data_IF_681247717165
#
_entry.id   IF_681247717165
#
_cell.length_a   1.000
_cell.length_b   1.000
_cell.length_c   1.000
_cell.angle_alpha   90.00
_cell.angle_beta   90.00
_cell.angle_gamma   90.00
#
_symmetry.space_group_name_H-M   'P 1'
#
loop_
_entity.id
_entity.type
_entity.pdbx_description
1 polymer ?
#
# COMPACT_ATOMS: atom_id res chain seq x y z
N UNK A 1 -26.45 53.09 32.25
CA UNK A 1 -25.25 53.55 32.00
C UNK A 1 -23.44 52.60 31.57
N UNK A 2 -23.32 52.50 33.33
CA UNK A 2 -22.10 51.80 33.14
C UNK A 2 -22.03 50.16 33.19
N UNK A 3 -23.30 49.63 33.89
CA UNK A 3 -24.15 48.27 33.90
C UNK A 3 -23.95 47.31 32.03
N UNK A 4 -24.59 48.47 31.17
CA UNK A 4 -24.68 47.90 29.87
C UNK A 4 -23.32 47.70 29.04
N UNK A 5 -22.46 48.75 29.17
CA UNK A 5 -20.79 48.79 28.71
C UNK A 5 -20.08 47.80 28.81
N UNK A 6 -20.41 47.66 30.53
CA UNK A 6 -19.63 46.60 31.18
C UNK A 6 -20.01 44.64 30.60
N UNK A 7 -21.15 44.82 30.26
CA UNK A 7 -22.14 43.28 30.15
C UNK A 7 -21.65 43.30 28.75
N UNK A 8 -21.97 44.39 27.61
CA UNK A 8 -21.39 44.10 26.13
C UNK A 8 -19.81 43.45 26.14
N UNK A 9 -18.81 44.32 27.01
CA UNK A 9 -17.36 43.35 26.93
C UNK A 9 -17.33 42.50 27.25
N UNK A 10 -17.76 42.02 28.26
CA UNK A 10 -18.12 40.33 28.48
C UNK A 10 -18.36 39.69 27.91
N UNK A 11 -19.63 39.96 27.05
CA UNK A 11 -20.16 39.35 25.39
C UNK A 11 -19.41 39.02 24.37
N UNK A 12 -18.82 40.35 23.92
CA UNK A 12 -17.77 40.45 22.99
C UNK A 12 -16.34 39.86 23.56
N UNK A 13 -15.70 39.40 24.58
CA UNK A 13 -14.78 39.04 25.04
C UNK A 13 -15.24 37.28 24.85
N UNK A 14 -16.45 37.06 25.14
CA UNK A 14 -16.97 35.51 25.36
C UNK A 14 -16.59 34.68 24.26
N UNK A 15 -17.43 36.17 23.03
CA UNK A 15 -17.46 35.89 21.82
C UNK A 15 -16.12 35.56 20.47
N UNK A 16 -14.94 36.21 21.27
CA UNK A 16 -14.13 36.31 20.91
C UNK A 16 -13.03 35.29 21.47
N UNK A 17 -13.15 34.70 22.33
CA UNK A 17 -12.50 33.11 22.90
C UNK A 17 -13.16 32.07 22.34
N UNK A 18 -14.59 31.77 22.60
CA UNK A 18 -14.85 30.93 21.71
C UNK A 18 -14.60 31.08 19.96
N UNK A 19 -14.50 32.15 19.43
CA UNK A 19 -14.08 31.94 18.30
C UNK A 19 -13.06 31.33 17.72
N UNK A 20 -11.90 31.98 18.80
CA UNK A 20 -10.74 31.35 18.57
C UNK A 20 -10.38 30.01 18.83
N UNK A 21 -11.28 29.85 19.93
CA UNK A 21 -11.23 28.19 20.53
C UNK A 21 -11.80 27.30 19.31
N UNK A 22 -12.71 27.61 18.61
CA UNK A 22 -13.08 27.12 17.45
C UNK A 22 -12.10 26.89 15.72
N UNK A 23 -11.33 28.19 15.77
CA UNK A 23 -10.41 28.40 14.72
C UNK A 23 -9.30 27.54 15.34
N UNK A 24 -8.45 27.17 16.20
CA UNK A 24 -7.60 26.52 16.94
C UNK A 24 -8.46 24.91 16.90
N UNK A 25 -9.36 24.51 17.16
CA UNK A 25 -9.95 23.08 17.11
C UNK A 25 -9.79 22.89 15.46
N UNK A 26 -10.60 23.60 14.34
CA UNK A 26 -10.57 23.43 12.67
C UNK A 26 -9.14 23.48 12.41
N UNK A 27 -8.52 24.15 12.75
CA UNK A 27 -6.56 24.07 12.21
C UNK A 27 -6.07 23.22 12.71
N UNK A 28 -6.45 22.62 14.31
CA UNK A 28 -5.50 20.90 14.49
C UNK A 28 -6.61 19.76 13.80
N UNK A 29 -7.93 20.19 13.63
CA UNK A 29 -8.56 19.11 12.49
C UNK A 29 -7.90 18.93 10.94
N UNK A 30 -7.94 20.22 10.42
CA UNK A 30 -7.06 20.36 9.47
C UNK A 30 -5.38 19.82 9.21
N UNK A 31 -4.60 20.18 10.51
CA UNK A 31 -3.55 19.58 10.32
C UNK A 31 -3.22 17.99 10.47
N UNK A 32 -4.07 17.28 11.17
CA UNK A 32 -4.49 16.10 11.79
C UNK A 32 -4.82 15.31 10.09
N UNK A 33 -5.53 15.90 9.42
CA UNK A 33 -6.39 15.34 8.26
C UNK A 33 -5.24 15.76 7.13
N UNK A 34 -4.51 16.40 7.20
CA UNK A 34 -2.94 16.90 5.71
C UNK A 34 -1.91 15.54 6.35
N UNK A 35 -1.63 15.45 7.70
CA UNK A 35 -0.63 14.83 8.18
C UNK A 35 -1.05 12.85 7.94
N UNK A 36 -2.47 12.93 7.88
CA UNK A 36 -2.91 11.51 7.45
C UNK A 36 -2.75 11.27 6.10
N UNK A 37 -3.01 12.01 5.40
CA UNK A 37 -3.37 12.10 3.59
C UNK A 37 -1.68 12.12 3.27
N UNK A 38 -0.67 12.80 3.98
CA UNK A 38 0.55 12.53 3.79
C UNK A 38 0.99 10.78 4.13
N UNK A 39 1.05 10.75 5.22
CA UNK A 39 1.36 9.35 5.88
C UNK A 39 1.02 8.25 4.54
N UNK A 40 -0.65 8.50 4.04
CA UNK A 40 -1.04 7.56 3.40
C UNK A 40 -0.41 7.59 2.03
N UNK A 41 -0.28 8.78 1.49
CA UNK A 41 0.69 8.65 0.64
C UNK A 41 2.18 8.14 0.35
N UNK A 42 2.96 8.16 1.34
CA UNK A 42 4.02 7.84 1.42
C UNK A 42 3.81 6.31 1.62
N UNK A 43 2.85 5.83 2.39
CA UNK A 43 2.45 4.24 2.31
C UNK A 43 2.03 3.88 1.12
N UNK A 44 1.58 4.51 0.58
CA UNK A 44 1.48 4.04 -0.99
C UNK A 44 2.61 4.07 -2.15
N UNK A 45 3.09 5.05 -1.67
CA UNK A 45 4.48 4.99 -2.82
C UNK A 45 5.63 3.95 -2.21
N UNK A 46 5.78 3.62 -1.24
CA UNK A 46 6.54 2.44 -0.47
C UNK A 46 5.78 0.86 -1.04
N UNK A 47 4.50 0.86 -0.80
CA UNK A 47 3.85 -0.49 -1.89
C UNK A 47 3.98 -0.86 -3.21
N UNK A 48 3.89 0.52 -4.18
CA UNK A 48 4.27 0.60 -5.20
C UNK A 48 5.51 0.26 -5.73
N UNK A 49 6.37 0.46 -4.65
CA UNK A 49 7.66 0.85 -5.02
C UNK A 49 7.90 -0.91 -4.74
N UNK A 50 7.37 -1.99 -3.52
CA UNK A 50 7.93 -3.02 -3.52
C UNK A 50 7.07 -4.09 -4.28
N UNK A 51 5.89 -3.96 -5.16
CA UNK A 51 4.94 -4.18 -5.77
C UNK A 51 6.22 -4.39 -7.05
N UNK A 52 6.18 -3.30 -7.62
CA UNK A 52 7.69 -2.92 -8.80
C UNK A 52 9.11 -4.00 -8.25
N UNK A 53 9.76 -4.21 -7.21
CA UNK A 53 10.84 -4.56 -7.01
C UNK A 53 10.08 -6.18 -7.38
N UNK A 54 9.05 -6.70 -6.74
CA UNK A 54 8.85 -8.34 -6.77
C UNK A 54 8.53 -8.38 -7.66
N UNK A 55 7.86 -8.09 -9.21
CA UNK A 55 7.88 -8.22 -9.75
C UNK A 55 9.26 -8.42 -10.80
N UNK A 56 10.09 -7.65 -10.71
CA UNK A 56 11.38 -7.60 -11.49
C UNK A 56 12.67 -8.75 -10.65
N UNK A 57 11.89 -8.80 -9.50
CA UNK A 57 12.75 -10.08 -9.30
C UNK A 57 12.05 -11.47 -9.51
N UNK A 58 10.90 -11.70 -9.53
CA UNK A 58 10.73 -12.95 -10.10
C UNK A 58 10.71 -12.94 -11.47
N UNK A 59 10.32 -11.68 -12.67
CA UNK A 59 10.94 -11.94 -13.54
C UNK A 59 12.47 -12.26 -13.98
N UNK A 60 13.25 -12.05 -13.14
CA UNK A 60 14.81 -12.27 -13.46
C UNK A 60 15.23 -13.56 -12.71
N UNK A 61 14.15 -13.84 -12.12
CA UNK A 61 14.33 -15.56 -11.58
C UNK A 61 13.68 -16.44 -12.57
N UNK A 62 12.42 -15.64 -13.63
CA UNK A 62 11.74 -16.60 -14.07
C UNK A 62 12.85 -17.29 -15.22
N UNK A 63 12.72 -18.69 -15.77
CA UNK A 63 13.63 -19.08 -16.63
C UNK A 63 12.47 -19.27 -17.82
N UNK A 64 12.69 -18.67 -18.69
CA UNK A 64 11.31 -18.83 -19.67
C UNK A 64 11.81 -20.48 -20.30
N UNK A 65 10.67 -21.56 -20.77
CA UNK A 65 10.54 -22.62 -21.29
C UNK A 65 10.66 -22.49 -22.75
N UNK A 66 11.22 -23.50 -23.40
CA UNK A 66 11.70 -23.04 -24.97
C UNK A 66 10.01 -23.45 -25.65
N UNK A 67 9.34 -24.19 -25.23
CA UNK A 67 7.73 -24.06 -25.27
C UNK A 67 6.59 -22.91 -25.30
N UNK A 68 6.89 -22.17 -24.57
CA UNK A 68 6.33 -21.24 -24.24
C UNK A 68 6.07 -20.07 -25.24
N UNK A 69 4.82 -19.73 -25.84
CA UNK A 69 4.34 -18.41 -26.57
C UNK A 69 4.55 -17.35 -25.94
N UNK A 70 5.18 -15.82 -26.30
CA UNK A 70 5.38 -14.28 -26.09
C UNK A 70 4.06 -14.16 -25.96
N UNK A 71 3.72 -12.95 -24.92
CA UNK A 71 2.38 -12.90 -24.57
C UNK A 71 1.50 -13.95 -23.78
N UNK A 72 1.90 -15.18 -23.34
CA UNK A 72 1.22 -15.33 -22.22
C UNK A 72 1.21 -14.97 -20.85
N UNK A 73 0.18 -14.41 -19.88
CA UNK A 73 0.10 -13.95 -18.62
C UNK A 73 -0.77 -14.58 -17.77
N UNK A 74 -0.39 -14.99 -16.44
CA UNK A 74 -1.04 -15.67 -15.54
C UNK A 74 -1.46 -14.67 -14.38
N UNK A 75 -1.97 -15.01 -13.20
CA UNK A 75 -2.33 -14.19 -12.19
C UNK A 75 -1.95 -14.93 -11.05
N UNK A 76 -1.05 -15.08 -10.41
CA UNK A 76 -0.06 -16.14 -9.04
C UNK A 76 -0.59 -15.32 -8.08
N UNK A 77 -1.22 -15.89 -6.82
CA UNK A 77 -1.72 -15.71 -5.60
C UNK A 77 -0.59 -16.11 -4.93
N UNK A 78 0.17 -15.07 -4.03
CA UNK A 78 1.95 -15.60 -3.34
C UNK A 78 1.24 -14.91 -1.99
N UNK A 79 1.78 -16.30 -0.72
CA UNK A 79 1.83 -15.78 0.86
C UNK A 79 2.86 -15.45 1.47
N UNK A 80 3.30 -14.16 1.79
CA UNK A 80 4.82 -14.07 2.20
C UNK A 80 4.96 -14.24 4.07
N UNK A 81 6.25 -14.68 4.81
CA UNK A 81 6.31 -14.01 5.45
C UNK A 81 6.72 -12.69 5.96
N UNK A 82 7.00 -12.28 6.88
CA UNK A 82 7.63 -10.63 7.88
C UNK A 82 8.74 -10.73 6.69
N UNK A 83 9.68 -11.94 6.64
CA UNK A 83 11.10 -11.74 6.07
C UNK A 83 10.86 -11.37 5.11
N UNK A 84 9.70 -11.47 3.89
CA UNK A 84 9.95 -11.63 2.63
C UNK A 84 10.09 -13.00 2.03
N UNK A 85 10.21 -13.99 2.38
CA UNK A 85 10.15 -15.45 2.31
C UNK A 85 8.84 -16.31 2.04
N UNK A 86 8.97 -16.76 0.74
CA UNK A 86 7.55 -17.62 0.01
C UNK A 86 7.18 -18.48 0.64
N UNK A 87 6.01 -18.62 1.52
CA UNK A 87 5.11 -19.91 1.91
C UNK A 87 4.78 -20.57 0.45
N UNK A 88 4.19 -19.83 0.19
CA UNK A 88 2.88 -20.49 -1.66
C UNK A 88 2.95 -19.19 -2.55
N UNK A 89 3.13 -20.19 -3.22
CA UNK A 89 2.44 -19.16 -4.35
C UNK A 89 1.38 -20.35 -5.69
N UNK A 90 0.67 -19.83 -5.69
CA UNK A 90 -0.36 -20.83 -7.03
C UNK A 90 -1.28 -19.97 -8.30
N UNK A 91 -1.11 -20.65 -9.33
CA UNK A 91 -1.98 -19.75 -9.79
C UNK A 91 -3.24 -20.09 -9.74
N UNK A 92 -3.87 -18.97 -9.61
CA UNK A 92 -5.78 -18.45 -9.58
C UNK A 92 -5.92 -18.37 -10.83
N UNK A 93 -5.34 -17.85 -12.10
CA UNK A 93 -5.96 -17.96 -13.24
C UNK A 93 -5.02 -18.48 -14.28
N UNK A 94 -4.98 -19.46 -15.01
CA UNK A 94 -4.06 -20.06 -16.09
C UNK A 94 -3.92 -18.84 -17.27
N UNK A 95 -2.85 -19.06 -17.57
CA UNK A 95 -2.93 -18.57 -18.92
C UNK A 95 -2.98 -19.05 -20.10
N UNK A 96 -3.92 -20.44 -19.99
CA UNK A 96 -3.84 -21.33 -20.88
C UNK A 96 -2.95 -22.53 -21.44
N UNK A 97 -1.48 -22.46 -20.88
CA UNK A 97 -0.58 -23.37 -20.94
C UNK A 97 0.23 -23.60 -19.59
N UNK A 98 -0.07 -24.86 -19.43
CA UNK A 98 0.22 -25.37 -18.04
C UNK A 98 2.22 -25.28 -17.72
N UNK A 99 2.71 -25.17 -18.77
CA UNK A 99 4.40 -25.21 -18.40
C UNK A 99 4.25 -23.76 -17.78
N UNK A 100 3.88 -23.02 -18.75
CA UNK A 100 3.60 -21.38 -18.01
C UNK A 100 3.20 -21.35 -17.04
N UNK A 101 2.48 -21.73 -16.43
CA UNK A 101 1.90 -21.52 -15.17
C UNK A 101 2.78 -22.34 -14.20
N UNK A 102 3.28 -23.10 -14.59
CA UNK A 102 4.27 -24.06 -13.63
C UNK A 102 5.35 -23.33 -13.16
N UNK A 103 6.14 -22.66 -14.84
CA UNK A 103 7.25 -21.98 -14.68
C UNK A 103 7.22 -20.83 -13.57
N UNK A 104 6.12 -19.91 -13.73
CA UNK A 104 5.89 -18.45 -13.41
C UNK A 104 5.40 -18.88 -11.62
N UNK A 105 5.10 -19.96 -11.09
CA UNK A 105 5.44 -20.13 -10.18
C UNK A 105 6.41 -20.64 -8.98
N UNK A 106 7.52 -21.62 -10.44
CA UNK A 106 8.60 -22.17 -10.09
C UNK A 106 9.57 -20.41 -9.61
N UNK A 107 9.00 -19.62 -10.69
CA UNK A 107 10.03 -18.49 -10.40
C UNK A 107 10.10 -17.59 -9.46
N UNK A 108 8.49 -17.44 -8.70
CA UNK A 108 8.17 -16.90 -7.53
C UNK A 108 8.89 -17.71 -6.33
N UNK A 109 8.95 -18.84 -6.02
CA UNK A 109 9.35 -19.76 -5.40
C UNK A 109 11.03 -19.37 -4.99
N UNK A 110 11.80 -19.16 -6.31
CA UNK A 110 12.75 -18.64 -6.66
C UNK A 110 13.66 -17.85 -6.49
N UNK A 111 12.44 -16.46 -6.70
CA UNK A 111 12.78 -15.22 -5.96
C UNK A 111 12.68 -15.32 -4.81
N UNK A 112 12.33 -15.66 -3.91
CA UNK A 112 12.10 -15.91 -2.27
C UNK A 112 13.71 -15.62 -1.76
N UNK A 113 14.17 -14.48 -0.71
CA UNK A 113 13.14 -13.69 -0.11
C UNK A 113 12.66 -12.92 -0.92
N UNK A 114 11.27 -12.61 -0.88
CA UNK A 114 10.87 -11.38 -1.66
C UNK A 114 11.22 -9.75 -1.20
N UNK A 115 11.94 -8.83 -2.04
CA UNK A 115 11.20 -7.31 -1.22
C UNK A 115 10.36 -6.86 -0.58
N UNK A 116 9.91 -7.18 0.39
CA UNK A 116 8.71 -6.35 1.01
C UNK A 116 8.79 -5.04 1.65
N UNK A 117 8.11 -4.16 1.75
CA UNK A 117 7.91 -3.24 2.77
C UNK A 117 8.30 -3.11 4.11
N UNK A 118 9.04 -2.04 4.41
CA UNK A 118 9.15 -2.32 6.40
C UNK A 118 8.15 -1.97 7.09
N UNK A 119 7.50 -1.59 6.93
CA UNK A 119 6.39 -0.99 7.41
C UNK A 119 5.32 -2.25 7.76
N UNK A 120 5.34 -2.89 9.10
CA UNK A 120 4.86 -3.68 9.52
C UNK A 120 2.94 -3.88 9.36
N UNK A 121 2.56 -2.74 9.23
CA UNK A 121 1.19 -2.43 9.07
C UNK A 121 0.83 -2.64 7.30
N UNK A 122 1.13 -1.80 6.58
CA UNK A 122 1.62 -2.24 5.08
C UNK A 122 1.83 -3.54 4.71
N UNK A 123 2.78 -4.18 5.46
CA UNK A 123 3.25 -5.88 5.00
C UNK A 123 2.10 -6.91 5.41
N UNK A 124 1.07 -6.24 6.65
CA UNK A 124 -0.26 -7.38 6.82
C UNK A 124 -1.06 -7.41 5.94
N UNK A 125 -1.29 -5.74 6.02
CA UNK A 125 -2.42 -5.40 5.18
C UNK A 125 -2.76 -5.74 3.37
N UNK A 126 -1.51 -5.71 2.62
CA UNK A 126 -1.43 -5.50 1.30
C UNK A 126 -0.14 -6.58 1.17
N UNK A 127 1.00 -7.63 1.74
CA UNK A 127 1.93 -8.12 1.01
C UNK A 127 1.50 -9.93 1.52
N UNK A 128 1.15 -9.94 3.28
CA UNK A 128 1.04 -11.45 3.33
C UNK A 128 0.56 -11.79 2.60
N UNK A 129 -0.54 -11.79 1.92
CA UNK A 129 -1.30 -12.58 0.80
C UNK A 129 -1.55 -11.74 -0.17
N UNK A 130 -1.17 -11.46 -1.48
CA UNK A 130 -1.73 -10.98 -2.31
C UNK A 130 -1.53 -11.66 -3.99
N UNK A 131 -2.53 -11.23 -5.03
CA UNK A 131 -2.18 -11.45 -6.14
C UNK A 131 -1.62 -10.52 -7.22
N UNK A 132 -0.85 -11.05 -8.18
CA UNK A 132 -0.45 -10.19 -9.37
C UNK A 132 -0.45 -10.49 -10.25
N UNK A 133 -0.60 -9.73 -11.38
CA UNK A 133 -0.61 -10.50 -12.64
C UNK A 133 0.57 -10.44 -13.32
N UNK A 134 1.22 -11.75 -13.70
CA UNK A 134 2.51 -12.05 -14.17
C UNK A 134 2.54 -12.30 -15.84
N UNK A 135 3.51 -10.96 -16.49
CA UNK A 135 3.46 -10.85 -18.02
C UNK A 135 4.51 -10.68 -18.32
N UNK A 136 5.85 -11.82 -18.41
CA UNK A 136 6.85 -11.56 -19.02
C UNK A 136 7.14 -11.20 -19.85
N UNK A 137 7.68 -9.68 -20.34
CA UNK A 137 7.69 -8.85 -21.53
C UNK A 137 8.95 -9.70 -22.28
#
# INVERSE_FOLDING_TARGET
AAAQAKAEAEAAAKAKAEAAEKAKAEAAAQAKVEAAKAKAAALGAEAAQAKLAIRKKVERSWIRPASVTAGLKCTIRVRLMSDGTVIDAEVVSSSGDEIFDRSAENAVNKASPLPVPKDKELFAREFRSFQFLFNPK
#
